data_IF_468599441838
#
_entry.id   IF_468599441838
#
_cell.length_a   1.000
_cell.length_b   1.000
_cell.length_c   1.000
_cell.angle_alpha   90.00
_cell.angle_beta   90.00
_cell.angle_gamma   90.00
#
_symmetry.space_group_name_H-M   'P 1'
#
loop_
_entity.id
_entity.type
_entity.pdbx_description
1 polymer ?
#
# COMPACT_ATOMS: atom_id res chain seq x y z
N UNK A 1 -14.40 -13.44 4.64
CA UNK A 1 -13.84 -12.29 4.41
C UNK A 1 -13.85 -11.90 2.91
N UNK A 2 -14.95 -10.76 2.79
CA UNK A 2 -15.06 -10.32 1.23
C UNK A 2 -13.30 -9.71 0.48
N UNK A 3 -13.54 -10.03 -0.73
CA UNK A 3 -12.52 -9.18 -1.14
C UNK A 3 -11.56 -8.22 -1.23
N UNK A 4 -12.72 -7.04 -0.42
CA UNK A 4 -12.78 -5.62 0.04
C UNK A 4 -11.81 -5.58 1.17
N UNK A 5 -12.26 -6.47 1.78
CA UNK A 5 -11.46 -6.37 3.41
C UNK A 5 -10.21 -6.69 3.17
N UNK A 6 -9.73 -7.85 2.40
CA UNK A 6 -8.57 -8.59 2.21
C UNK A 6 -7.68 -7.31 1.72
N UNK A 7 -7.87 -6.69 0.72
CA UNK A 7 -7.22 -5.72 0.41
C UNK A 7 -6.88 -4.14 0.67
N UNK A 8 -8.18 -3.53 2.04
CA UNK A 8 -8.04 -2.83 3.08
C UNK A 8 -7.22 -3.17 4.10
N UNK A 9 -7.28 -4.51 4.70
CA UNK A 9 -5.86 -4.91 5.87
C UNK A 9 -4.64 -4.98 4.80
N UNK A 10 -4.03 -5.65 3.51
CA UNK A 10 -2.93 -5.53 3.19
C UNK A 10 -2.13 -3.75 2.92
N UNK A 11 -3.64 -2.99 2.50
CA UNK A 11 -3.21 -1.47 2.35
C UNK A 11 -2.68 -1.02 3.97
N UNK A 12 -3.20 -1.05 4.89
CA UNK A 12 -2.80 -0.79 6.28
C UNK A 12 -1.05 -1.42 6.38
N UNK A 13 -1.02 -3.04 6.11
CA UNK A 13 0.15 -3.78 6.31
C UNK A 13 1.19 -3.10 5.37
N UNK A 14 1.45 -2.31 4.60
CA UNK A 14 2.46 -2.01 3.34
C UNK A 14 2.23 -0.52 3.88
N UNK A 15 1.36 0.11 4.17
CA UNK A 15 1.18 1.75 4.99
C UNK A 15 2.29 1.68 6.45
N UNK A 16 1.94 0.62 7.02
CA UNK A 16 2.96 0.30 8.53
C UNK A 16 4.31 -0.19 8.34
N UNK A 17 4.45 -1.39 7.14
CA UNK A 17 5.80 -1.35 7.19
C UNK A 17 6.17 0.29 5.80
N UNK A 18 6.06 0.71 5.13
CA UNK A 18 6.48 1.63 5.19
C UNK A 18 7.01 2.93 5.87
N UNK A 19 6.33 3.04 7.25
CA UNK A 19 6.66 4.02 7.75
C UNK A 19 8.11 3.19 8.86
N UNK A 20 8.09 1.66 9.28
CA UNK A 20 8.90 1.05 9.61
C UNK A 20 10.25 1.69 8.96
N UNK A 21 10.43 1.48 7.68
CA UNK A 21 11.21 1.32 6.45
C UNK A 21 11.42 3.14 6.07
N UNK A 22 10.99 3.99 6.26
CA UNK A 22 11.30 5.31 6.66
C UNK A 22 12.01 5.71 8.04
N UNK A 23 12.06 5.16 8.78
CA UNK A 23 12.47 5.44 9.90
C UNK A 23 13.72 4.83 10.11
N UNK A 24 14.20 3.49 9.64
CA UNK A 24 15.71 3.26 9.42
C UNK A 24 16.46 3.48 8.23
N UNK A 25 15.82 4.03 7.10
CA UNK A 25 16.45 4.61 5.69
C UNK A 25 16.48 6.19 5.94
N UNK A 26 17.58 6.80 5.40
CA UNK A 26 18.51 7.91 5.37
C UNK A 26 17.84 8.66 4.39
N UNK A 27 16.89 8.38 3.84
CA UNK A 27 16.59 9.02 2.34
C UNK A 27 15.29 8.39 1.53
N UNK A 28 14.36 9.07 1.64
CA UNK A 28 12.77 8.61 1.09
C UNK A 28 12.61 7.85 -0.22
N UNK A 29 14.06 8.35 -0.76
CA UNK A 29 14.29 7.87 -2.28
C UNK A 29 15.19 6.19 -2.31
N UNK A 30 15.16 5.72 -1.34
CA UNK A 30 15.69 4.48 -0.93
C UNK A 30 15.28 3.67 -1.92
N UNK A 31 15.95 2.78 -2.61
CA UNK A 31 15.00 1.73 -3.67
C UNK A 31 13.88 0.84 -2.98
N UNK A 32 14.12 0.51 -1.89
CA UNK A 32 13.91 -0.54 -0.72
C UNK A 32 12.05 0.22 -0.82
N UNK A 33 12.50 1.60 -0.49
CA UNK A 33 10.90 2.35 0.13
C UNK A 33 10.15 2.84 -1.36
N UNK A 34 10.70 3.20 -2.27
CA UNK A 34 10.29 3.02 -3.30
C UNK A 34 9.98 2.04 -4.04
N UNK A 35 10.29 1.24 -3.81
CA UNK A 35 9.49 0.14 -4.29
C UNK A 35 8.51 -0.52 -3.31
N UNK A 36 8.43 -0.18 -2.39
CA UNK A 36 7.24 -0.44 -1.26
C UNK A 36 6.02 0.61 -1.59
N UNK A 37 6.30 1.41 -1.96
CA UNK A 37 5.36 3.01 -2.28
C UNK A 37 4.82 2.12 -3.37
N UNK A 38 5.24 1.80 -4.60
CA UNK A 38 4.87 1.55 -5.75
C UNK A 38 3.69 0.39 -5.40
N UNK A 39 4.24 -0.37 -4.73
CA UNK A 39 3.15 -1.82 -4.32
C UNK A 39 1.86 -1.04 -3.89
N UNK A 40 2.13 -0.06 -2.74
CA UNK A 40 1.18 0.30 -1.97
C UNK A 40 -0.01 0.88 -2.94
N UNK A 41 0.79 1.80 -3.73
CA UNK A 41 0.06 2.76 -4.88
C UNK A 41 -1.04 1.66 -5.59
N UNK A 42 -0.61 0.84 -6.18
CA UNK A 42 -1.07 -0.83 -7.04
C UNK A 42 -2.13 -0.86 -5.87
N UNK A 43 -2.00 -1.71 -5.02
CA UNK A 43 -3.19 -1.71 -4.29
C UNK A 43 -4.53 -0.46 -4.04
N UNK A 44 -3.65 0.74 -3.85
CA UNK A 44 -5.22 1.84 -3.98
C UNK A 44 -5.59 1.98 -5.47
N UNK A 45 -5.03 1.56 -6.02
CA UNK A 45 -5.45 1.45 -7.47
C UNK A 45 -6.59 0.67 -7.49
N UNK A 46 -6.13 -0.97 -7.04
CA UNK A 46 -7.06 -1.51 -7.41
C UNK A 46 -8.55 -1.44 -6.03
N UNK A 47 -8.33 -1.07 -5.37
CA UNK A 47 -8.92 -0.80 -4.12
C UNK A 47 -10.18 0.10 -4.58
N UNK A 48 -9.66 1.16 -5.64
CA UNK A 48 -10.38 2.40 -6.16
C UNK A 48 -11.51 1.82 -7.15
N UNK A 49 -10.61 0.90 -8.26
CA UNK A 49 -11.48 -0.14 -9.25
C UNK A 49 -12.39 -1.00 -8.76
N UNK A 50 -12.46 -1.02 -7.37
CA UNK A 50 -13.49 -2.60 -6.39
C UNK A 50 -14.59 -1.21 -6.31
N UNK A 51 -14.41 -0.08 -5.81
CA UNK A 51 -15.50 0.81 -4.78
C UNK A 51 -15.95 1.01 -6.47
N UNK A 52 -15.42 1.28 -7.54
CA UNK A 52 -15.98 2.52 -8.63
C UNK A 52 -17.01 1.53 -9.42
N UNK A 53 -16.59 -0.06 -9.10
CA UNK A 53 -17.80 -0.68 -9.79
C UNK A 53 -18.49 -1.00 -9.19
N UNK A 54 -18.92 -0.77 -7.76
CA UNK A 54 -19.83 -0.98 -7.02
C UNK A 54 -21.00 0.20 -6.56
N UNK A 55 -20.59 1.43 -7.47
CA UNK A 55 -21.39 2.57 -7.49
C UNK A 55 -22.14 2.75 -9.24
#
# INVERSE_FOLDING_TARGET
MTTLDEIIDKIEELRQLMHQLMNKKPLLTDPDLVALSQKLDKLLNEYNDLISRKI
#
